data_IF_887651064387
#
_entry.id   IF_887651064387
#
_cell.length_a   1.000
_cell.length_b   1.000
_cell.length_c   1.000
_cell.angle_alpha   90.00
_cell.angle_beta   90.00
_cell.angle_gamma   90.00
#
_symmetry.space_group_name_H-M   'P 1'
#
loop_
_entity.id
_entity.type
_entity.pdbx_description
1 polymer ?
#
# COMPACT_ATOMS: atom_id res chain seq x y z
N UNK A 1 38.38 19.13 -16.15
CA UNK A 1 38.30 17.78 -17.20
C UNK A 1 36.83 17.69 -16.04
N UNK A 2 35.30 17.13 -16.98
CA UNK A 2 34.48 17.34 -16.24
C UNK A 2 33.79 15.77 -15.90
N UNK A 3 33.41 15.43 -14.51
CA UNK A 3 32.78 14.29 -14.31
C UNK A 3 31.09 14.35 -15.27
N UNK A 4 31.34 12.93 -16.17
CA UNK A 4 29.83 12.55 -16.43
C UNK A 4 29.28 11.50 -16.15
N UNK A 5 27.88 11.80 -15.54
CA UNK A 5 27.08 10.57 -15.48
C UNK A 5 26.61 10.18 -16.47
N UNK A 6 25.71 8.77 -16.46
CA UNK A 6 25.94 7.77 -17.27
C UNK A 6 24.51 6.84 -16.40
N UNK A 7 23.79 6.37 -17.38
CA UNK A 7 23.20 5.18 -16.65
C UNK A 7 23.60 3.98 -17.21
N UNK A 8 23.58 2.97 -16.12
CA UNK A 8 23.95 1.12 -16.70
C UNK A 8 22.68 0.32 -15.91
N UNK A 9 22.65 -0.57 -16.66
CA UNK A 9 21.25 -1.64 -16.84
C UNK A 9 22.09 -2.43 -15.11
N UNK A 10 20.79 -2.49 -14.13
CA UNK A 10 20.92 -3.44 -13.38
C UNK A 10 20.96 -5.26 -13.46
N UNK A 11 22.23 -6.00 -14.13
CA UNK A 11 22.34 -6.96 -14.08
C UNK A 11 21.66 -8.39 -13.21
N UNK A 12 21.79 -7.64 -11.88
CA UNK A 12 21.76 -8.49 -10.84
C UNK A 12 21.27 -7.77 -9.37
N UNK A 13 20.13 -7.86 -9.32
CA UNK A 13 19.32 -6.74 -8.37
C UNK A 13 19.61 -7.23 -6.89
N UNK A 14 19.97 -8.78 -6.80
CA UNK A 14 19.67 -9.66 -5.40
C UNK A 14 18.16 -8.78 -4.69
N UNK A 15 17.38 -9.39 -5.37
CA UNK A 15 16.33 -9.21 -4.88
C UNK A 15 15.74 -7.54 -4.80
N UNK A 16 16.32 -6.62 -5.05
CA UNK A 16 15.73 -5.46 -4.64
C UNK A 16 15.07 -5.33 -5.88
N UNK A 17 13.87 -4.09 -5.39
CA UNK A 17 13.25 -3.90 -6.87
C UNK A 17 12.89 -2.18 -6.97
N UNK A 18 14.05 -1.88 -8.26
CA UNK A 18 13.81 -0.28 -9.10
C UNK A 18 13.10 0.09 -9.20
N UNK A 19 12.79 1.58 -9.52
CA UNK A 19 11.53 2.33 -10.63
C UNK A 19 12.25 1.83 -11.77
N UNK A 20 13.37 2.03 -12.19
CA UNK A 20 14.18 1.97 -13.61
C UNK A 20 14.99 1.01 -13.45
N UNK A 21 14.97 -0.46 -13.90
CA UNK A 21 16.26 -1.50 -13.58
C UNK A 21 17.41 -0.57 -13.83
N UNK A 22 17.54 0.33 -13.85
CA UNK A 22 19.40 1.33 -14.05
C UNK A 22 19.87 1.87 -12.57
N UNK A 23 21.06 1.76 -12.96
CA UNK A 23 21.79 2.19 -11.67
C UNK A 23 22.57 3.95 -12.49
N UNK A 24 22.56 4.63 -11.68
CA UNK A 24 23.32 5.97 -12.30
C UNK A 24 25.01 6.22 -11.70
N UNK A 25 25.92 6.03 -12.56
CA UNK A 25 27.44 5.82 -12.25
C UNK A 25 28.33 7.00 -13.30
N UNK A 26 29.14 7.60 -12.31
CA UNK A 26 29.67 8.89 -12.47
C UNK A 26 31.31 8.53 -13.20
N UNK A 27 31.36 8.97 -14.12
CA UNK A 27 32.90 8.77 -14.91
C UNK A 27 33.23 9.65 -14.98
N UNK A 28 34.79 9.99 -14.57
CA UNK A 28 35.71 10.11 -14.06
C UNK A 28 37.34 9.67 -14.99
N UNK A 29 37.98 10.40 -15.92
CA UNK A 29 39.62 9.60 -16.32
C UNK A 29 39.25 8.40 -16.89
N UNK A 30 37.77 7.72 -17.25
CA UNK A 30 37.60 6.96 -17.95
C UNK A 30 37.14 5.63 -16.91
N UNK A 31 37.49 5.33 -15.61
CA UNK A 31 36.77 5.41 -14.26
C UNK A 31 35.33 5.43 -14.07
N UNK A 32 34.50 4.60 -14.09
CA UNK A 32 33.23 4.51 -12.90
C UNK A 32 33.22 4.29 -12.07
N UNK A 33 32.57 5.32 -11.35
CA UNK A 33 32.26 4.52 -9.89
C UNK A 33 30.51 4.89 -10.07
N UNK A 34 30.24 4.10 -8.71
CA UNK A 34 28.75 4.08 -8.19
C UNK A 34 28.38 5.22 -7.78
N UNK A 35 27.31 6.08 -8.46
CA UNK A 35 26.70 6.97 -7.78
C UNK A 35 25.15 7.35 -6.90
N UNK A 36 24.91 6.47 -7.44
CA UNK A 36 23.47 5.72 -6.52
C UNK A 36 22.25 5.28 -7.97
N UNK A 37 20.82 5.04 -7.43
CA UNK A 37 20.02 5.31 -8.14
C UNK A 37 18.87 6.17 -8.11
N UNK A 38 18.61 6.63 -9.29
CA UNK A 38 18.37 8.06 -9.67
C UNK A 38 16.61 8.22 -9.13
N UNK A 39 16.26 7.36 -8.64
CA UNK A 39 14.67 7.13 -8.30
C UNK A 39 14.81 6.80 -6.99
N UNK A 40 15.35 6.46 -5.87
CA UNK A 40 15.73 6.45 -4.54
C UNK A 40 15.88 4.75 -4.32
N UNK A 41 15.55 4.44 -2.79
CA UNK A 41 16.34 3.08 -2.57
C UNK A 41 15.08 1.98 -3.49
N UNK A 42 15.48 0.72 -2.68
CA UNK A 42 14.75 -0.51 -3.53
C UNK A 42 13.38 0.04 -2.99
N UNK A 43 12.12 -0.24 -3.95
CA UNK A 43 10.41 -0.12 -3.56
C UNK A 43 10.10 -1.11 -2.44
N UNK A 44 10.31 -1.72 -1.89
CA UNK A 44 9.94 -2.95 -1.15
C UNK A 44 10.80 -2.49 0.39
N UNK A 45 12.19 -2.38 0.86
CA UNK A 45 12.96 -2.36 1.98
C UNK A 45 13.17 -0.86 2.03
N UNK A 46 12.92 0.01 1.15
CA UNK A 46 13.58 1.28 0.93
C UNK A 46 15.03 1.94 1.32
N UNK A 47 15.77 0.27 1.22
CA UNK A 47 16.93 0.80 1.27
C UNK A 47 18.16 1.27 0.36
N UNK A 48 19.30 2.08 0.45
CA UNK A 48 19.79 2.03 -0.84
C UNK A 48 20.76 1.29 -0.96
N UNK A 49 20.84 0.06 -1.55
CA UNK A 49 21.78 -1.05 -1.95
C UNK A 49 23.12 -0.06 -2.91
N UNK A 50 24.36 -0.81 -1.80
CA UNK A 50 25.53 -0.66 -2.62
C UNK A 50 25.89 -1.91 -4.19
N UNK A 51 26.47 -1.26 -5.10
CA UNK A 51 26.37 -2.05 -6.21
C UNK A 51 28.12 -1.87 -6.85
N UNK A 52 28.30 -2.63 -7.67
CA UNK A 52 29.77 -2.69 -8.41
C UNK A 52 29.49 -2.39 -9.97
N UNK A 53 30.54 -2.06 -10.38
CA UNK A 53 29.95 -2.08 -11.77
C UNK A 53 31.20 -2.89 -12.89
N UNK A 54 30.56 -4.03 -13.06
CA UNK A 54 30.51 -5.11 -14.03
C UNK A 54 30.54 -5.63 -15.52
N UNK A 55 31.38 -5.07 -16.20
CA UNK A 55 30.52 -5.59 -17.86
C UNK A 55 29.84 -4.69 -18.55
N UNK A 56 30.02 -2.99 -17.87
CA UNK A 56 29.33 -1.92 -18.06
C UNK A 56 27.49 -2.42 -17.77
N UNK A 57 27.35 -3.48 -16.30
CA UNK A 57 26.46 -3.03 -15.93
C UNK A 57 26.22 -3.01 -14.43
N UNK A 58 25.68 -2.90 -13.41
CA UNK A 58 25.55 -2.82 -12.08
C UNK A 58 25.09 -4.02 -11.19
N UNK A 59 25.77 -4.64 -10.49
CA UNK A 59 25.90 -5.68 -9.71
C UNK A 59 25.17 -5.19 -8.11
N UNK A 60 24.10 -5.59 -7.48
CA UNK A 60 23.76 -5.31 -6.18
C UNK A 60 24.41 -6.32 -5.55
N UNK A 61 25.42 -5.59 -4.66
CA UNK A 61 25.99 -6.48 -3.16
C UNK A 61 25.58 -7.17 -2.87
N UNK A 62 24.94 -6.54 -1.58
CA UNK A 62 23.71 -7.07 -0.73
C UNK A 62 22.38 -7.25 -1.59
N UNK A 63 21.89 -8.52 -0.69
CA UNK A 63 20.21 -8.74 -1.04
C UNK A 63 19.30 -8.14 -0.14
N UNK A 64 18.50 -7.86 -1.01
CA UNK A 64 17.27 -6.89 -0.17
C UNK A 64 16.85 -8.02 0.63
N UNK A 65 16.07 -7.16 1.89
CA UNK A 65 15.66 -8.46 3.16
C UNK A 65 14.62 -9.21 3.11
N UNK A 66 13.61 -8.58 1.87
CA UNK A 66 12.14 -9.05 1.11
C UNK A 66 12.25 -8.97 0.11
N UNK A 67 12.66 -10.17 -0.22
CA UNK A 67 12.68 -10.51 -1.59
C UNK A 67 11.70 -10.74 -2.78
N UNK A 68 10.79 -11.64 -1.10
CA UNK A 68 9.67 -11.83 -2.04
C UNK A 68 8.10 -10.85 -1.56
N UNK A 69 8.65 -9.47 -1.11
CA UNK A 69 7.87 -8.47 -0.86
C UNK A 69 6.37 -8.97 0.49
N UNK A 70 6.28 -7.88 1.21
CA UNK A 70 5.55 -8.13 2.21
C UNK A 70 3.97 -8.39 2.29
N UNK A 71 3.20 -9.55 2.55
CA UNK A 71 1.55 -9.63 2.75
C UNK A 71 1.22 -8.66 4.23
N UNK A 72 0.72 -7.92 4.84
CA UNK A 72 0.59 -7.39 6.04
C UNK A 72 -0.54 -7.64 6.57
N UNK A 73 -0.42 -8.46 7.62
CA UNK A 73 -1.66 -8.70 8.26
C UNK A 73 -1.67 -8.22 9.30
N UNK A 74 -3.14 -7.70 10.00
CA UNK A 74 -4.09 -6.74 11.15
C UNK A 74 -4.99 -7.21 11.86
N UNK A 75 -5.41 -6.96 12.77
CA UNK A 75 -6.75 -6.91 13.21
C UNK A 75 -7.34 -5.37 13.64
N UNK A 76 -8.94 -5.54 13.38
CA UNK A 76 -9.54 -4.65 13.81
C UNK A 76 -11.04 -4.80 14.85
N UNK A 77 -10.64 -4.66 16.35
CA UNK A 77 -11.88 -4.71 16.78
C UNK A 77 -13.38 -3.59 16.63
N UNK A 78 -14.21 -4.14 16.28
CA UNK A 78 -15.76 -3.51 15.93
C UNK A 78 -15.85 -4.19 16.61
N UNK A 79 -16.75 -3.67 18.11
CA UNK A 79 -17.63 -4.18 18.93
C UNK A 79 -19.13 -3.61 18.91
N UNK A 80 -19.08 -2.48 17.89
CA UNK A 80 -20.28 -1.74 17.94
C UNK A 80 -20.69 -1.82 16.81
N UNK A 81 -20.34 -3.17 15.83
CA UNK A 81 -21.29 -3.49 14.59
C UNK A 81 -20.98 -2.21 13.70
N UNK A 82 -20.37 -0.89 13.24
CA UNK A 82 -20.52 -0.41 13.24
C UNK A 82 -19.37 0.27 12.85
N UNK A 83 -18.69 -0.02 11.14
CA UNK A 83 -17.48 0.31 10.43
C UNK A 83 -17.32 1.53 9.81
N UNK A 84 -17.16 2.65 10.46
CA UNK A 84 -16.37 3.60 9.87
C UNK A 84 -15.44 3.48 8.76
N UNK A 85 -15.71 3.90 7.21
CA UNK A 85 -14.95 3.51 6.44
C UNK A 85 -14.82 4.85 5.36
N UNK A 86 -13.50 5.05 5.34
CA UNK A 86 -13.00 6.47 5.49
C UNK A 86 -11.26 6.91 4.66
N UNK A 87 -11.47 7.76 3.64
CA UNK A 87 -10.33 7.88 2.90
C UNK A 87 -8.82 8.01 3.86
N UNK A 88 -9.04 8.97 4.86
CA UNK A 88 -8.03 9.65 5.82
C UNK A 88 -9.01 9.48 7.49
N UNK A 89 -8.54 8.87 8.33
CA UNK A 89 -8.56 8.87 9.68
C UNK A 89 -7.70 9.46 10.73
N UNK A 90 -6.55 9.79 9.49
CA UNK A 90 -5.04 10.31 10.61
C UNK A 90 -5.43 11.37 11.42
N UNK A 91 -6.45 12.59 10.79
CA UNK A 91 -6.85 13.47 12.28
C UNK A 91 -7.04 12.88 13.10
N UNK A 92 -7.83 11.63 13.21
CA UNK A 92 -8.23 11.37 14.60
C UNK A 92 -7.01 10.76 15.43
N UNK A 93 -6.43 9.31 14.24
CA UNK A 93 -5.40 8.22 14.59
C UNK A 93 -4.03 8.75 14.00
N UNK A 94 -3.58 9.23 15.00
CA UNK A 94 -1.75 9.55 14.27
C UNK A 94 -1.60 8.83 15.26
N UNK A 95 -0.10 8.33 14.17
CA UNK A 95 0.88 7.30 14.87
C UNK A 95 1.98 8.33 14.77
N UNK A 96 2.53 8.55 15.58
CA UNK A 96 3.94 9.26 16.12
C UNK A 96 4.92 9.23 14.68
N UNK A 97 5.28 10.17 13.45
CA UNK A 97 5.73 9.86 12.17
C UNK A 97 7.60 9.72 12.57
N UNK A 98 7.78 10.30 13.74
CA UNK A 98 9.36 10.00 14.09
C UNK A 98 10.26 8.87 14.29
N UNK A 99 9.69 7.63 13.48
CA UNK A 99 10.41 6.50 13.62
C UNK A 99 10.32 5.55 12.19
N UNK A 100 9.75 5.75 11.46
CA UNK A 100 9.01 5.16 10.25
C UNK A 100 10.32 5.22 9.07
N UNK A 101 10.23 4.15 8.62
CA UNK A 101 11.12 3.85 7.27
C UNK A 101 9.98 4.55 6.22
N UNK A 102 10.89 5.08 4.89
CA UNK A 102 9.42 5.88 4.31
C UNK A 102 8.89 4.79 3.93
N UNK A 103 7.13 5.75 3.86
CA UNK A 103 5.86 5.44 3.33
C UNK A 103 5.96 4.77 1.98
N UNK A 104 6.43 5.58 1.02
CA UNK A 104 6.32 5.62 -0.37
C UNK A 104 7.67 3.86 -0.09
N UNK A 105 8.04 3.27 0.25
CA UNK A 105 8.53 1.86 0.49
C UNK A 105 7.52 0.94 1.09
N UNK A 106 7.48 -0.79 0.33
CA UNK A 106 6.18 -1.57 0.88
C UNK A 106 6.78 -1.71 2.66
N UNK A 107 7.95 -2.10 2.91
CA UNK A 107 8.48 -1.74 4.55
C UNK A 107 7.95 -0.95 5.38
N UNK A 108 7.76 0.36 4.95
CA UNK A 108 7.49 1.87 5.38
C UNK A 108 5.56 1.67 5.67
N UNK A 109 5.42 1.11 4.67
CA UNK A 109 3.94 0.61 4.27
C UNK A 109 3.17 -0.13 5.45
N UNK A 110 3.39 -1.35 5.52
CA UNK A 110 3.82 -2.30 6.56
C UNK A 110 3.72 -1.93 7.84
N UNK A 111 4.89 -1.07 8.51
CA UNK A 111 4.75 -0.40 9.87
C UNK A 111 3.87 0.28 9.81
N UNK A 112 3.42 1.28 8.71
CA UNK A 112 2.04 2.56 9.10
C UNK A 112 0.88 1.85 9.25
N UNK A 113 0.59 0.53 8.32
CA UNK A 113 -0.50 -0.46 8.56
C UNK A 113 -0.78 -0.77 10.15
N UNK A 114 0.14 -1.42 10.53
CA UNK A 114 0.56 -2.36 11.71
C UNK A 114 0.41 -0.87 13.24
N UNK A 115 1.18 0.07 12.91
CA UNK A 115 0.74 0.96 13.57
C UNK A 115 -0.25 1.97 14.10
N UNK A 116 -0.79 2.15 12.35
CA UNK A 116 -2.51 2.42 12.72
C UNK A 116 -3.27 1.14 13.18
N UNK A 117 -3.26 0.32 13.09
CA UNK A 117 -3.89 -1.16 13.57
C UNK A 117 -3.58 -1.30 15.33
N UNK A 118 -2.78 -0.77 15.93
CA UNK A 118 -2.42 -1.01 17.46
C UNK A 118 -3.23 0.05 18.04
N UNK A 119 -3.43 1.08 17.40
CA UNK A 119 -4.29 2.50 17.87
C UNK A 119 -6.15 2.28 17.47
N UNK A 120 -6.36 1.23 16.90
CA UNK A 120 -7.66 0.64 16.44
C UNK A 120 -8.12 1.30 15.28
N UNK A 121 -7.00 1.26 14.10
CA UNK A 121 -7.50 1.48 12.44
C UNK A 121 -7.11 0.59 11.81
N UNK A 122 -7.66 -0.31 10.99
CA UNK A 122 -7.28 -0.66 9.83
C UNK A 122 -6.58 0.81 8.69
N UNK A 123 -5.58 0.63 8.17
CA UNK A 123 -4.97 1.31 7.31
C UNK A 123 -4.36 0.95 6.29
N UNK A 124 -4.55 1.24 4.89
CA UNK A 124 -4.29 0.54 3.40
C UNK A 124 -3.72 1.17 2.89
N UNK A 125 -2.62 1.25 1.58
CA UNK A 125 -2.67 1.75 0.32
C UNK A 125 -3.11 0.96 -0.93
N UNK A 126 -3.67 2.37 -1.21
CA UNK A 126 -4.85 1.89 -2.61
C UNK A 126 -4.11 2.65 -4.21
N UNK A 127 -3.15 3.02 -3.95
CA UNK A 127 -2.57 3.87 -5.24
C UNK A 127 -3.65 4.91 -5.92
N UNK A 128 -3.97 5.35 -6.81
CA UNK A 128 -4.70 6.28 -7.78
C UNK A 128 -5.53 5.62 -8.59
N UNK A 129 -6.53 4.70 -7.93
CA UNK A 129 -7.81 3.98 -8.21
C UNK A 129 -8.84 3.89 -7.42
N UNK A 130 -9.99 4.39 -7.90
CA UNK A 130 -11.36 4.01 -7.00
C UNK A 130 -11.42 2.85 -6.81
N UNK A 131 -11.69 2.42 -5.14
CA UNK A 131 -11.38 1.31 -4.47
C UNK A 131 -12.95 1.82 -3.55
N UNK A 132 -13.61 0.16 -3.55
CA UNK A 132 -14.83 -0.44 -2.40
C UNK A 132 -14.68 -1.33 -1.76
N UNK A 133 -15.36 -0.80 -0.49
CA UNK A 133 -15.01 -2.04 0.63
C UNK A 133 -16.58 -2.88 -0.04
N UNK A 134 -16.40 -4.41 -0.23
CA UNK A 134 -17.38 -4.97 -1.21
C UNK A 134 -17.76 -6.41 -0.06
N UNK A 135 -19.02 -6.68 0.04
CA UNK A 135 -19.81 -7.93 0.56
C UNK A 135 -19.66 -9.16 0.24
N UNK A 136 -18.78 -10.28 -0.17
CA UNK A 136 -18.81 -11.16 -0.56
C UNK A 136 -19.38 -12.51 0.09
N UNK A 137 -19.75 -12.56 1.33
CA UNK A 137 -20.37 -13.33 2.15
C UNK A 137 -20.85 -12.77 3.41
N UNK A 138 -21.33 -13.63 4.30
CA UNK A 138 -21.69 -13.20 5.66
C UNK A 138 -20.35 -12.95 6.39
N UNK A 139 -20.05 -11.83 6.78
CA UNK A 139 -18.59 -11.72 7.70
C UNK A 139 -17.56 -11.68 6.70
N UNK A 140 -17.54 -11.97 5.64
CA UNK A 140 -16.39 -11.45 4.61
C UNK A 140 -16.30 -10.29 3.63
N UNK A 141 -15.58 -9.55 3.37
CA UNK A 141 -15.32 -8.11 2.50
C UNK A 141 -14.18 -8.56 2.24
N UNK A 142 -14.15 -7.94 0.80
CA UNK A 142 -12.87 -7.14 0.11
C UNK A 142 -12.67 -5.89 -0.30
N UNK A 143 -11.77 -5.22 0.37
CA UNK A 143 -11.08 -3.94 -0.09
C UNK A 143 -10.44 -3.85 -1.96
N UNK A 144 -11.23 -3.59 -2.66
CA UNK A 144 -11.18 -3.77 -4.30
C UNK A 144 -11.44 -2.74 -4.94
N UNK A 145 -10.64 -2.99 -6.31
CA UNK A 145 -11.12 -2.04 -7.50
C UNK A 145 -11.36 -2.96 -8.31
N UNK A 146 -12.74 -2.68 -8.83
CA UNK A 146 -13.89 -3.67 -9.80
C UNK A 146 -13.02 -3.41 -11.05
N UNK A 147 -12.60 -4.43 -11.82
CA UNK A 147 -12.67 -4.14 -13.53
C UNK A 147 -14.05 -3.92 -13.81
N UNK A 148 -13.86 -3.01 -14.97
CA UNK A 148 -15.23 -2.77 -15.78
C UNK A 148 -14.90 -2.89 -17.50
N UNK A 149 -15.72 -3.80 -17.91
CA UNK A 149 -15.69 -3.62 -18.99
C UNK A 149 -16.46 -2.50 -20.07
N UNK A 150 -15.64 -1.61 -20.41
CA UNK A 150 -16.22 -0.47 -21.34
C UNK A 150 -16.59 -0.57 -22.82
N UNK A 151 -16.13 -1.74 -23.03
CA UNK A 151 -16.87 -1.95 -24.37
C UNK A 151 -17.69 -3.02 -24.68
N UNK A 152 -18.74 -3.78 -23.64
CA UNK A 152 -19.40 -4.58 -22.70
C UNK A 152 -20.56 -4.17 -22.15
N UNK A 153 -21.32 -2.93 -21.80
CA UNK A 153 -21.90 -2.55 -20.81
C UNK A 153 -21.61 -2.32 -19.90
N UNK A 154 -20.51 -1.66 -19.87
CA UNK A 154 -19.84 -1.21 -18.38
C UNK A 154 -20.01 -2.25 -17.22
N UNK A 155 -20.05 -3.21 -17.44
CA UNK A 155 -20.93 -3.83 -16.18
C UNK A 155 -19.66 -4.55 -15.01
N UNK A 156 -19.46 -4.03 -13.76
CA UNK A 156 -18.26 -4.03 -12.98
C UNK A 156 -18.14 -5.88 -13.25
N UNK A 157 -16.90 -6.05 -12.69
CA UNK A 157 -16.97 -7.85 -12.20
C UNK A 157 -17.44 -7.70 -10.93
N UNK A 158 -17.87 -7.19 -10.05
CA UNK A 158 -18.25 -6.89 -8.89
C UNK A 158 -19.36 -6.10 -8.80
N UNK A 159 -20.45 -6.70 -8.32
CA UNK A 159 -21.41 -6.41 -8.79
C UNK A 159 -21.67 -4.89 -7.84
N UNK A 160 -22.58 -4.28 -7.88
CA UNK A 160 -22.57 -2.73 -7.25
C UNK A 160 -23.66 -2.99 -6.38
N UNK A 161 -24.63 -3.92 -5.91
CA UNK A 161 -25.59 -4.44 -4.50
C UNK A 161 -24.15 -4.62 -3.67
N UNK A 162 -23.75 -4.92 -3.81
CA UNK A 162 -22.40 -5.50 -2.73
C UNK A 162 -21.72 -4.70 -2.18
N UNK A 163 -21.25 -3.31 -3.13
CA UNK A 163 -20.89 -2.32 -2.60
C UNK A 163 -20.86 -1.56 -1.55
N UNK A 164 -20.48 -1.29 -0.35
CA UNK A 164 -21.17 -0.85 1.15
C UNK A 164 -20.65 0.38 1.28
N UNK A 165 -19.29 0.56 0.73
CA UNK A 165 -18.78 2.00 0.64
C UNK A 165 -17.65 2.21 -0.23
N UNK A 166 -17.60 3.34 -0.58
CA UNK A 166 -16.65 3.43 -2.05
C UNK A 166 -15.45 4.63 -0.85
N UNK A 167 -14.41 4.57 -1.58
CA UNK A 167 -13.34 5.04 -1.24
C UNK A 167 -12.80 6.11 -1.89
N UNK A 168 -12.73 7.43 -1.40
CA UNK A 168 -11.84 8.33 -2.46
C UNK A 168 -10.16 8.38 -2.48
N UNK A 169 -9.56 8.07 -3.23
CA UNK A 169 -7.81 7.82 -3.04
C UNK A 169 -7.00 8.66 -3.55
N UNK A 170 -7.80 10.06 -3.44
CA UNK A 170 -7.22 11.33 -3.55
C UNK A 170 -5.88 11.46 -2.30
N UNK A 171 -5.64 10.54 -1.62
CA UNK A 171 -4.36 10.23 -1.11
C UNK A 171 -3.96 8.87 -0.82
N UNK A 172 -4.22 8.36 -1.69
CA UNK A 172 -3.87 7.14 -2.01
C UNK A 172 -3.31 6.01 -1.06
N UNK A 173 -4.91 6.43 -0.13
CA UNK A 173 -4.82 5.01 0.89
C UNK A 173 -6.48 5.14 1.45
N UNK A 174 -6.45 4.14 2.52
CA UNK A 174 -8.07 3.72 3.15
C UNK A 174 -7.71 3.91 4.70
N UNK A 175 -8.97 3.96 5.13
CA UNK A 175 -8.99 3.88 6.70
C UNK A 175 -10.36 3.45 6.95
N UNK A 176 -10.13 2.38 7.89
CA UNK A 176 -11.29 1.94 8.84
C UNK A 176 -11.30 1.57 10.17
N UNK A 177 -12.48 2.29 11.00
CA UNK A 177 -12.65 1.93 12.42
C UNK A 177 -13.59 1.52 12.68
N UNK A 178 -13.75 1.33 13.78
CA UNK A 178 -14.89 1.53 14.80
C UNK A 178 -15.66 2.26 15.08
N UNK A 179 -16.80 3.14 14.73
CA UNK A 179 -17.17 4.37 14.36
C UNK A 179 -17.46 4.83 16.32
N UNK A 180 -17.63 3.89 17.15
CA UNK A 180 -17.74 4.52 18.40
C UNK A 180 -16.34 4.19 19.00
N UNK A 181 -15.54 3.52 18.43
CA UNK A 181 -14.24 4.34 19.07
C UNK A 181 -13.60 5.53 18.58
N UNK A 182 -14.11 5.53 17.32
CA UNK A 182 -13.54 6.81 16.46
C UNK A 182 -13.95 8.17 17.43
N UNK A 183 -15.45 7.82 17.72
CA UNK A 183 -15.80 9.35 18.77
C UNK A 183 -14.87 9.33 19.74
N UNK A 184 -14.80 8.12 20.43
CA UNK A 184 -13.94 8.14 21.82
C UNK A 184 -13.01 8.59 21.74
N UNK A 185 -11.85 8.49 20.76
CA UNK A 185 -10.69 9.10 20.28
C UNK A 185 -10.81 11.48 19.81
N UNK A 186 -12.06 11.24 19.52
CA UNK A 186 -12.44 12.71 19.43
C UNK A 186 -12.59 12.98 17.83
N UNK A 187 -13.57 11.47 17.31
CA UNK A 187 -13.78 12.12 16.29
C UNK A 187 -15.13 12.64 15.91
N UNK A 188 -14.88 13.91 15.30
CA UNK A 188 -16.55 14.80 15.62
C UNK A 188 -17.48 14.47 13.88
N UNK A 189 -18.59 13.44 13.98
CA UNK A 189 -19.38 13.54 12.91
C UNK A 189 -19.56 14.53 12.05
N UNK A 190 -19.51 15.94 12.49
CA UNK A 190 -19.85 16.78 11.87
C UNK A 190 -18.74 16.69 10.15
N UNK A 191 -17.50 16.29 10.90
CA UNK A 191 -16.48 16.58 9.76
C UNK A 191 -16.47 15.71 9.11
N UNK A 192 -16.92 14.64 9.12
CA UNK A 192 -17.76 13.78 7.39
C UNK A 192 -18.29 14.02 6.67
N UNK A 193 -17.45 13.66 5.57
CA UNK A 193 -17.70 14.36 4.49
C UNK A 193 -18.36 13.27 3.46
N UNK A 194 -18.79 13.17 2.12
CA UNK A 194 -19.65 12.40 1.11
C UNK A 194 -19.23 11.19 0.79
N UNK A 195 -17.87 10.82 1.24
CA UNK A 195 -16.81 9.61 0.88
C UNK A 195 -17.01 8.70 1.58
N UNK A 196 -16.84 9.60 3.50
CA UNK A 196 -17.00 8.90 4.67
C UNK A 196 -18.53 8.04 4.84
N UNK A 197 -18.13 6.85 4.95
CA UNK A 197 -19.68 5.53 5.02
C UNK A 197 -19.24 5.24 6.24
N UNK A 198 -20.35 4.91 7.15
CA UNK A 198 -20.78 4.21 8.53
C UNK A 198 -21.66 3.18 8.00
N UNK A 199 -20.93 1.69 7.90
CA UNK A 199 -21.48 0.33 7.30
C UNK A 199 -21.95 -0.78 8.62
N UNK A 200 -23.15 -0.73 8.78
CA UNK A 200 -23.51 -2.40 9.66
C UNK A 200 -22.74 -3.51 9.51
N UNK A 201 -21.96 -3.98 10.49
CA UNK A 201 -21.60 -5.34 10.37
C UNK A 201 -21.50 -6.21 11.20
N UNK A 202 -21.41 -7.35 11.67
CA UNK A 202 -21.37 -7.79 12.36
C UNK A 202 -20.49 -7.97 13.64
N UNK A 203 -21.19 -7.36 14.58
CA UNK A 203 -19.96 -6.91 16.15
C UNK A 203 -18.84 -8.15 16.49
N UNK A 204 -17.23 -7.73 16.22
CA UNK A 204 -16.12 -8.57 16.07
C UNK A 204 -15.59 -8.18 15.55
N UNK A 205 -14.35 -9.33 15.74
CA UNK A 205 -12.57 -8.72 15.69
C UNK A 205 -12.65 -9.14 13.78
N UNK A 206 -12.22 -8.11 12.75
CA UNK A 206 -11.63 -8.38 11.80
C UNK A 206 -10.25 -8.67 11.53
N UNK A 207 -10.02 -9.92 10.82
CA UNK A 207 -8.29 -10.28 10.45
C UNK A 207 -8.60 -9.16 8.60
N UNK A 208 -7.91 -8.38 8.53
CA UNK A 208 -7.50 -7.55 7.06
C UNK A 208 -6.08 -8.28 6.76
N UNK A 209 -6.29 -8.71 5.70
CA UNK A 209 -4.66 -9.17 5.10
C UNK A 209 -4.40 -8.28 3.53
N UNK A 210 -3.50 -7.87 3.44
CA UNK A 210 -2.69 -6.74 2.83
C UNK A 210 -2.09 -7.09 1.70
N UNK A 211 -2.32 -7.14 0.50
CA UNK A 211 -1.87 -7.54 -0.71
C UNK A 211 -0.56 -6.46 -1.20
N UNK A 212 -0.90 -5.23 -1.41
CA UNK A 212 -0.04 -4.61 -1.78
C UNK A 212 1.06 -4.17 -1.79
N UNK A 213 1.80 -5.11 -0.64
CA UNK A 213 3.24 -5.37 -0.78
C UNK A 213 3.99 -6.48 -1.05
N UNK A 214 3.21 -7.06 -1.93
CA UNK A 214 3.73 -8.71 -2.29
C UNK A 214 3.93 -8.84 -3.38
N UNK A 215 5.29 -9.45 -3.70
CA UNK A 215 6.24 -9.49 -5.07
C UNK A 215 5.22 -9.64 -6.52
N UNK A 216 4.57 -9.11 -7.60
CA UNK A 216 4.25 -9.28 -8.49
C UNK A 216 2.36 -8.04 -8.05
N UNK A 217 2.31 -8.08 -6.89
CA UNK A 217 0.96 -7.08 -6.99
C UNK A 217 1.16 -6.13 -7.95
N UNK A 218 -0.06 -6.29 -9.00
CA UNK A 218 -0.44 -5.58 -10.26
C UNK A 218 -1.57 -4.67 -10.34
N UNK A 219 -1.33 -3.84 -9.71
CA UNK A 219 -2.14 -2.35 -9.67
C UNK A 219 -3.15 -2.56 -10.45
N UNK A 220 -2.44 -2.30 -11.72
CA UNK A 220 -2.75 -2.33 -12.98
C UNK A 220 -3.21 -3.30 -14.52
N UNK A 221 -3.33 -4.41 -13.19
CA UNK A 221 -3.99 -5.66 -13.76
C UNK A 221 -5.44 -5.12 -14.39
N UNK A 222 -5.50 -6.15 -15.60
CA UNK A 222 -6.65 -5.53 -16.52
C UNK A 222 -8.19 -6.60 -15.69
N UNK A 223 -7.87 -7.25 -14.61
CA UNK A 223 -8.84 -7.60 -13.82
C UNK A 223 -9.16 -7.30 -12.76
N UNK A 224 -10.09 -7.48 -12.25
CA UNK A 224 -10.28 -7.00 -10.30
C UNK A 224 -9.43 -6.78 -9.43
N UNK A 225 -8.71 -6.17 -8.85
CA UNK A 225 -7.61 -5.63 -7.99
C UNK A 225 -8.12 -5.61 -6.91
N UNK A 226 -7.55 -6.62 -6.02
CA UNK A 226 -8.08 -6.81 -4.34
C UNK A 226 -6.36 -6.72 -3.84
N UNK A 227 -6.99 -5.25 -2.88
CA UNK A 227 -6.09 -5.23 -2.02
C UNK A 227 -5.93 -5.15 -0.58
N UNK A 228 -7.22 -5.78 -0.24
CA UNK A 228 -7.57 -6.51 0.93
C UNK A 228 -8.29 -7.58 0.79
N UNK A 229 -7.96 -8.85 2.15
CA UNK A 229 -9.25 -9.47 2.27
C UNK A 229 -9.43 -9.10 3.82
N UNK A 230 -10.90 -9.16 4.16
CA UNK A 230 -11.80 -8.92 5.35
C UNK A 230 -12.23 -9.94 5.83
N UNK A 231 -11.83 -10.57 6.97
CA UNK A 231 -12.47 -11.58 7.37
C UNK A 231 -12.93 -11.44 9.36
N UNK A 232 -14.39 -11.84 9.55
CA UNK A 232 -14.80 -11.66 11.09
C UNK A 232 -14.03 -12.74 11.22
N UNK A 233 -13.40 -12.90 12.36
CA UNK A 233 -12.42 -14.38 13.14
C UNK A 233 -12.58 -14.65 14.94
N UNK A 234 -13.53 -13.05 15.64
CA UNK A 234 -14.23 -13.64 16.67
C UNK A 234 -15.49 -12.69 16.57
#
# INVERSE_FOLDING_TARGET
>A
MAIRSKRLPVSEANGHQFVNNEAEVNVFNGETFPAGFPFGGCRICGQHPTYEVVEEAAHVQEPCSHPDGITTTITLSVPSGKLLVSDNLRPVYNWGDDALVDYNCVLGRDRAIKAMAAIGCAFGHASDRSLGLYRTEQDRYIIATPWIDFDNDETPSIPDETCLAQICTDIWSYSLADYEHWLSMGGDPETLDSGDTVVNVTPGTYQFVHHSGERGFDVDSEGTVIFAHVDRIA
#
